data_IF_553568640476
#
_entry.id   IF_553568640476
#
_cell.length_a   1.000
_cell.length_b   1.000
_cell.length_c   1.000
_cell.angle_alpha   90.00
_cell.angle_beta   90.00
_cell.angle_gamma   90.00
#
_symmetry.space_group_name_H-M   'P 1'
#
loop_
_entity.id
_entity.type
_entity.pdbx_description
1 polymer ?
#
# COMPACT_ATOMS: atom_id res chain seq x y z
N UNK A 1 -14.56 -7.37 10.16
CA UNK A 1 -14.51 -8.89 10.09
C UNK A 1 -12.73 -9.12 10.02
N UNK A 2 -11.97 -10.15 10.49
CA UNK A 2 -10.91 -10.55 10.44
C UNK A 2 -10.81 -11.22 9.62
N UNK A 3 -9.25 -10.87 8.57
CA UNK A 3 -8.50 -11.47 7.24
C UNK A 3 -8.26 -12.89 8.16
N UNK A 4 -8.66 -14.26 7.58
CA UNK A 4 -8.13 -15.45 7.73
C UNK A 4 -6.74 -15.65 7.43
N UNK A 5 -5.59 -15.86 7.79
CA UNK A 5 -3.91 -16.26 7.50
C UNK A 5 -4.20 -17.30 6.52
N UNK A 6 -3.88 -17.13 5.64
CA UNK A 6 -3.96 -18.26 4.25
C UNK A 6 -4.60 -17.86 3.43
N UNK A 7 -5.73 -17.69 3.36
CA UNK A 7 -6.73 -16.75 2.70
C UNK A 7 -6.00 -15.75 1.88
N UNK A 8 -6.58 -16.06 0.13
CA UNK A 8 -6.36 -15.42 -0.91
C UNK A 8 -7.76 -14.32 -0.40
N UNK A 9 -7.11 -12.93 -0.63
CA UNK A 9 -7.69 -11.46 -1.13
C UNK A 9 -7.56 -11.03 -2.35
N UNK A 10 -8.40 -9.57 -2.47
CA UNK A 10 -8.02 -8.84 -3.78
C UNK A 10 -7.72 -7.73 -2.65
N UNK A 11 -6.75 -7.16 -2.88
CA UNK A 11 -6.48 -5.18 -2.46
C UNK A 11 -6.75 -4.48 -3.49
N UNK A 12 -7.66 -3.91 -3.21
CA UNK A 12 -8.55 -2.46 -4.21
C UNK A 12 -8.33 -1.30 -4.05
N UNK A 13 -7.44 -0.62 -4.65
CA UNK A 13 -7.62 0.37 -4.86
C UNK A 13 -8.64 1.38 -5.74
N UNK A 14 -9.18 2.71 -4.24
CA UNK A 14 -10.43 3.31 -5.13
C UNK A 14 -9.94 4.96 -5.28
N UNK A 15 -9.99 5.88 -6.16
CA UNK A 15 -9.60 6.97 -5.88
C UNK A 15 -10.95 7.60 -5.56
N UNK A 16 -10.91 8.97 -5.25
CA UNK A 16 -11.56 9.37 -4.33
C UNK A 16 -13.04 9.87 -5.10
N UNK A 17 -13.15 9.77 -6.46
CA UNK A 17 -14.67 9.58 -7.04
C UNK A 17 -14.83 8.31 -6.75
N UNK A 18 -14.73 7.49 -6.18
CA UNK A 18 -15.09 5.95 -6.06
C UNK A 18 -14.75 5.17 -7.07
N UNK A 19 -13.92 5.40 -7.78
CA UNK A 19 -13.31 4.60 -9.38
C UNK A 19 -12.35 3.55 -8.89
N UNK A 20 -12.22 1.97 -9.18
CA UNK A 20 -11.38 1.42 -9.14
C UNK A 20 -10.25 1.49 -10.00
N UNK A 21 -9.29 1.59 -9.03
CA UNK A 21 -7.69 1.86 -10.39
C UNK A 21 -6.82 0.69 -10.09
N UNK A 22 -6.66 -0.10 -8.86
CA UNK A 22 -5.45 -1.13 -8.74
C UNK A 22 -6.43 -2.72 -8.46
N UNK A 23 -6.57 -3.31 -8.66
CA UNK A 23 -6.86 -5.00 -8.27
C UNK A 23 -5.60 -5.69 -7.96
N UNK A 24 -4.77 -6.36 -6.96
CA UNK A 24 -4.20 -7.19 -6.64
C UNK A 24 -4.58 -8.56 -5.75
N UNK A 25 -4.65 -9.49 -6.39
CA UNK A 25 -4.46 -10.76 -5.49
C UNK A 25 -3.68 -10.93 -4.81
N UNK A 26 -3.62 -11.16 -3.61
CA UNK A 26 -2.40 -10.88 -2.23
C UNK A 26 -2.78 -12.48 -1.36
N UNK A 27 -2.24 -13.06 -0.89
CA UNK A 27 -2.45 -14.15 0.70
C UNK A 27 -2.48 -13.32 1.83
N UNK A 28 -3.30 -13.18 2.81
CA UNK A 28 -3.22 -12.54 3.88
C UNK A 28 -2.19 -13.86 4.64
N UNK A 29 -0.95 -12.84 5.16
CA UNK A 29 0.11 -13.50 6.15
C UNK A 29 -0.56 -13.58 7.97
N UNK A 30 -0.62 -12.22 8.07
CA UNK A 30 -1.14 -11.92 9.83
C UNK A 30 -2.39 -11.11 9.62
N UNK A 31 -3.50 -11.05 10.78
CA UNK A 31 -4.56 -9.58 10.70
C UNK A 31 -4.63 -10.09 12.11
N UNK A 32 -4.09 -8.97 12.73
CA UNK A 32 -3.63 -8.44 14.56
C UNK A 32 -4.03 -7.08 15.06
N UNK A 33 -4.31 -7.03 15.96
CA UNK A 33 -4.42 -5.57 16.71
C UNK A 33 -3.27 -4.48 15.89
N UNK A 34 -2.14 -5.30 15.55
CA UNK A 34 -1.26 -4.50 14.72
C UNK A 34 -1.26 -3.79 13.26
N UNK A 35 -2.12 -4.67 12.97
CA UNK A 35 -2.76 -4.10 11.22
C UNK A 35 -2.24 -5.59 10.36
N UNK A 36 -2.72 -5.59 9.09
CA UNK A 36 -2.91 -6.96 8.25
C UNK A 36 -1.50 -6.99 7.84
N UNK A 37 -0.83 -8.05 7.43
CA UNK A 37 0.07 -8.45 6.21
C UNK A 37 -0.72 -9.21 5.77
N UNK A 38 0.28 -8.66 4.42
CA UNK A 38 -0.39 -9.43 2.89
C UNK A 38 1.17 -9.58 2.48
N UNK A 39 0.95 -10.90 1.32
CA UNK A 39 2.07 -11.32 0.43
C UNK A 39 1.98 -11.21 -1.08
N UNK A 40 2.62 -11.13 -1.97
CA UNK A 40 1.88 -10.93 -3.20
C UNK A 40 3.23 -11.46 -3.77
N UNK A 41 3.33 -12.84 -4.57
CA UNK A 41 4.06 -13.36 -5.07
C UNK A 41 4.92 -12.69 -6.39
N UNK A 42 6.18 -12.76 -6.63
CA UNK A 42 6.39 -12.11 -7.88
C UNK A 42 6.22 -12.97 -9.13
N UNK A 43 4.88 -11.83 -10.16
CA UNK A 43 4.41 -12.68 -11.36
C UNK A 43 3.06 -12.78 -10.77
N UNK A 44 2.18 -12.39 -9.75
CA UNK A 44 0.62 -12.15 -9.88
C UNK A 44 0.07 -11.43 -10.68
N UNK A 45 -0.74 -11.97 -11.34
CA UNK A 45 -1.36 -11.02 -12.08
C UNK A 45 -2.29 -10.20 -11.73
N UNK A 46 -2.22 -8.59 -12.12
CA UNK A 46 -2.71 -7.98 -11.56
C UNK A 46 -3.38 -6.71 -12.83
N UNK A 47 -4.38 -6.29 -12.36
CA UNK A 47 -5.32 -5.00 -13.27
C UNK A 47 -4.91 -3.78 -12.01
N UNK A 48 -4.44 -3.33 -13.79
CA UNK A 48 -4.56 -1.42 -13.31
C UNK A 48 -5.51 -1.25 -14.04
N UNK A 49 -6.47 -0.48 -14.24
CA UNK A 49 -6.83 0.73 -14.59
C UNK A 49 -5.68 1.50 -15.18
N UNK A 50 -5.32 1.42 -16.30
CA UNK A 50 -3.78 2.77 -17.32
C UNK A 50 -5.14 3.88 -17.02
N UNK A 51 -5.05 4.92 -16.10
CA UNK A 51 -5.27 5.83 -16.24
C UNK A 51 -4.51 7.32 -15.52
N UNK A 52 -4.24 8.22 -16.05
CA UNK A 52 -3.23 9.10 -16.01
C UNK A 52 -3.53 9.54 -14.10
N UNK A 53 -4.21 9.39 -13.73
CA UNK A 53 -4.46 9.79 -12.39
C UNK A 53 -5.06 8.65 -11.23
N UNK A 54 -3.87 7.81 -10.96
CA UNK A 54 -3.60 7.14 -9.67
C UNK A 54 -3.40 8.01 -8.76
N UNK A 55 -4.05 7.86 -7.58
CA UNK A 55 -3.79 8.33 -6.27
C UNK A 55 -2.64 7.60 -4.95
N UNK A 56 -1.82 7.38 -5.81
CA UNK A 56 -0.51 7.21 -4.64
C UNK A 56 0.02 8.61 -4.24
N UNK A 57 0.08 8.85 -3.27
CA UNK A 57 0.65 10.28 -2.34
C UNK A 57 1.41 10.85 -3.00
N UNK A 58 2.37 10.05 -3.75
CA UNK A 58 3.65 10.52 -4.56
C UNK A 58 5.10 10.70 -3.90
N UNK A 59 4.84 10.87 -2.26
CA UNK A 59 6.15 11.11 -1.58
C UNK A 59 5.77 9.79 -0.50
N UNK A 60 7.35 9.20 -1.16
CA UNK A 60 7.69 8.13 -0.67
C UNK A 60 8.97 7.76 0.52
N UNK A 61 8.86 7.07 1.09
CA UNK A 61 10.10 6.80 2.89
C UNK A 61 10.28 5.21 2.12
N UNK A 62 12.08 5.50 2.00
CA UNK A 62 12.37 3.99 1.60
C UNK A 62 12.86 3.86 2.77
N UNK A 63 12.90 2.39 3.82
CA UNK A 63 13.90 2.19 4.67
C UNK A 63 14.56 0.94 4.92
N UNK A 64 15.40 1.26 5.55
CA UNK A 64 16.64 -0.75 5.10
C UNK A 64 16.41 -1.40 6.26
N UNK A 65 16.94 -2.50 5.96
CA UNK A 65 16.46 -3.14 7.20
C UNK A 65 17.32 -3.18 8.83
N UNK A 66 18.15 -2.22 8.46
CA UNK A 66 18.91 -1.36 9.51
C UNK A 66 18.43 -0.16 9.80
N UNK A 67 17.16 -0.05 9.45
CA UNK A 67 16.52 1.73 9.92
C UNK A 67 17.37 2.67 9.34
N UNK A 68 18.40 2.94 8.44
CA UNK A 68 18.14 3.57 7.79
C UNK A 68 17.23 3.76 6.88
N UNK A 69 16.88 5.32 6.83
CA UNK A 69 15.73 6.23 6.13
C UNK A 69 15.91 7.37 5.03
N UNK A 70 15.35 7.57 4.17
CA UNK A 70 15.12 8.59 3.27
C UNK A 70 13.73 8.73 2.65
N UNK A 71 13.54 10.10 2.22
CA UNK A 71 12.42 10.47 1.25
C UNK A 71 13.03 10.01 0.07
N UNK A 72 11.66 9.63 -0.88
CA UNK A 72 11.45 9.08 -2.35
C UNK A 72 10.87 10.31 -2.67
N UNK A 73 10.96 10.55 -4.41
CA UNK A 73 9.93 11.09 -5.12
C UNK A 73 9.40 12.31 -4.54
N UNK A 74 10.48 13.27 -3.70
CA UNK A 74 9.80 14.44 -3.31
C UNK A 74 9.70 15.57 -5.04
N UNK A 75 10.42 15.64 -5.50
CA UNK A 75 10.32 16.54 -6.84
C UNK A 75 8.96 16.21 -7.38
N UNK A 76 8.30 14.94 -7.66
CA UNK A 76 6.56 14.35 -7.73
C UNK A 76 5.66 14.73 -7.02
N UNK A 77 6.10 14.67 -5.66
CA UNK A 77 4.69 15.30 -4.82
C UNK A 77 4.58 16.97 -4.95
N UNK A 78 6.17 17.91 -4.90
CA UNK A 78 6.41 18.74 -5.04
C UNK A 78 5.17 19.45 -6.43
N UNK A 79 5.33 18.98 -7.29
CA UNK A 79 5.33 19.01 -9.11
C UNK A 79 3.60 18.67 -8.66
N UNK A 80 2.96 18.00 -7.81
CA UNK A 80 1.50 17.97 -7.58
C UNK A 80 0.86 18.77 -6.50
N UNK A 81 1.70 19.46 -5.62
CA UNK A 81 1.10 19.92 -4.41
C UNK A 81 0.36 21.25 -5.07
N UNK A 82 -0.93 21.61 -4.92
CA UNK A 82 -1.95 22.78 -5.12
C UNK A 82 -2.21 22.25 -7.05
N UNK A 83 -1.91 21.66 -7.28
CA UNK A 83 -2.42 21.33 -9.05
C UNK A 83 -3.96 20.56 -8.98
N UNK A 84 -4.32 21.15 -10.00
CA UNK A 84 -6.06 21.02 -9.64
C UNK A 84 -6.42 19.45 -10.23
N UNK A 85 -5.56 18.34 -11.12
CA UNK A 85 -6.07 17.35 -11.26
C UNK A 85 -5.28 16.17 -10.01
N UNK A 86 -4.87 17.07 -8.32
CA UNK A 86 -4.30 16.15 -7.67
C UNK A 86 -4.50 16.72 -6.25
N UNK A 87 -3.85 17.27 -5.53
CA UNK A 87 -4.00 17.77 -4.05
C UNK A 87 -4.30 18.90 -4.10
N UNK A 88 -4.80 19.39 -3.42
CA UNK A 88 -4.55 20.84 -2.22
C UNK A 88 -3.54 21.00 -1.70
N UNK A 89 -3.41 22.51 -1.51
CA UNK A 89 -1.45 22.68 -1.02
C UNK A 89 -2.23 22.00 0.70
N UNK A 90 -3.48 22.24 1.03
CA UNK A 90 -3.68 21.64 2.83
C UNK A 90 -3.88 20.38 2.52
N UNK A 91 -4.40 19.35 1.67
CA UNK A 91 -3.93 18.24 1.46
C UNK A 91 -2.74 17.50 1.20
N UNK A 92 -2.09 18.24 0.24
CA UNK A 92 -0.48 18.08 0.55
C UNK A 92 0.27 17.95 1.88
N UNK A 93 0.00 19.09 2.78
CA UNK A 93 0.65 19.20 3.71
C UNK A 93 -0.19 18.08 4.66
N UNK A 94 -1.22 17.69 4.83
CA UNK A 94 -1.45 16.30 5.29
C UNK A 94 -0.40 15.06 5.15
N UNK A 95 -0.46 14.87 3.72
CA UNK A 95 0.19 13.90 3.31
C UNK A 95 1.76 13.95 3.82
N UNK A 96 2.35 15.33 4.03
CA UNK A 96 3.85 15.47 4.38
C UNK A 96 3.64 15.70 6.02
N UNK A 97 2.68 15.24 6.53
CA UNK A 97 2.71 15.83 8.07
C UNK A 97 2.25 14.19 8.54
N UNK A 98 1.79 13.12 7.57
CA UNK A 98 1.60 11.93 8.05
C UNK A 98 3.27 10.97 7.40
N UNK A 99 3.78 11.44 7.10
CA UNK A 99 4.81 11.42 6.40
C UNK A 99 5.71 11.43 7.59
N UNK A 100 5.89 12.50 8.38
CA UNK A 100 6.57 12.69 9.30
C UNK A 100 6.10 11.60 10.92
N UNK A 101 4.58 11.64 10.75
CA UNK A 101 4.39 10.47 11.95
C UNK A 101 4.94 9.05 11.65
N UNK A 102 5.09 8.69 10.62
CA UNK A 102 5.89 7.37 9.92
C UNK A 102 7.50 7.41 10.26
N UNK A 103 8.01 8.75 10.10
CA UNK A 103 9.84 9.07 10.41
C UNK A 103 9.91 8.93 11.98
N UNK A 104 8.73 9.57 12.99
CA UNK A 104 9.01 8.92 14.05
C UNK A 104 8.79 7.84 14.45
N UNK A 105 8.23 7.08 13.64
CA UNK A 105 7.67 5.68 14.09
C UNK A 105 9.08 4.62 13.54
N UNK A 106 9.73 4.84 12.41
CA UNK A 106 11.06 4.32 12.24
C UNK A 106 12.23 5.14 13.06
N UNK A 107 12.23 6.22 13.76
CA UNK A 107 13.63 6.29 14.49
C UNK A 107 13.10 5.48 15.89
N UNK A 108 11.88 5.54 16.47
CA UNK A 108 11.52 5.03 18.02
C UNK A 108 11.68 3.15 17.60
N UNK A 109 11.98 2.72 16.40
CA UNK A 109 12.06 1.75 15.97
C UNK A 109 10.42 0.44 16.49
N UNK A 110 9.21 1.31 16.19
CA UNK A 110 8.01 1.07 16.56
C UNK A 110 7.54 0.31 15.42
N UNK A 111 6.41 -0.94 15.44
CA UNK A 111 5.82 -1.84 14.61
C UNK A 111 5.24 -0.56 13.49
N UNK A 112 5.50 -1.36 12.37
CA UNK A 112 5.98 -2.31 11.20
C UNK A 112 8.14 -2.48 11.20
N UNK A 113 8.05 -1.27 11.96
CA UNK A 113 10.48 -1.25 11.85
C UNK A 113 10.81 -1.60 12.86
N UNK A 114 10.64 -2.10 13.65
CA UNK A 114 11.13 -3.12 14.74
C UNK A 114 11.52 -4.23 14.39
N UNK A 115 11.64 -4.67 12.58
CA UNK A 115 12.53 -5.66 12.55
C UNK A 115 11.72 -6.81 12.38
N UNK A 116 10.17 -6.81 13.14
CA UNK A 116 9.58 -8.05 12.98
C UNK A 116 9.37 -9.09 11.60
N UNK A 117 9.45 -8.28 10.31
CA UNK A 117 9.10 -8.42 8.93
C UNK A 117 10.72 -9.05 8.08
N UNK A 118 11.64 -8.41 8.65
CA UNK A 118 12.44 -8.53 7.75
C UNK A 118 12.98 -9.67 7.01
N UNK A 119 12.90 -11.04 8.20
CA UNK A 119 13.35 -12.41 7.97
C UNK A 119 12.41 -13.18 7.37
N UNK A 120 10.93 -12.62 7.49
CA UNK A 120 9.80 -13.45 6.20
C UNK A 120 10.24 -13.80 5.25
N UNK A 121 10.13 -15.09 5.19
CA UNK A 121 9.80 -16.18 4.06
C UNK A 121 8.39 -16.54 3.02
N UNK A 122 8.10 -16.21 2.20
CA UNK A 122 6.86 -17.36 2.11
C UNK A 122 6.93 -18.76 1.79
N UNK A 123 6.10 -19.32 2.62
CA UNK A 123 6.28 -20.82 1.98
C UNK A 123 7.10 -21.56 0.50
N UNK A 124 7.42 -22.25 0.13
CA UNK A 124 7.91 -22.30 -0.82
C UNK A 124 6.74 -23.20 -2.13
N UNK A 125 5.96 -23.60 -1.10
CA UNK A 125 4.61 -24.47 -1.73
C UNK A 125 3.36 -23.86 -1.79
N UNK A 126 3.80 -22.29 -1.50
CA UNK A 126 2.71 -21.07 -1.89
C UNK A 126 2.44 -21.20 -3.35
N UNK A 127 1.46 -21.06 -3.85
CA UNK A 127 0.54 -21.28 -4.91
C UNK A 127 0.01 -19.32 -5.17
N UNK A 128 0.80 -18.95 -6.43
CA UNK A 128 0.18 -17.68 -6.42
C UNK A 128 -1.39 -17.15 -6.60
N UNK A 129 -2.06 -16.36 -6.04
CA UNK A 129 -3.13 -16.06 -6.24
C UNK A 129 -3.76 -15.75 -7.61
N UNK A 130 -5.10 -16.50 -7.52
CA UNK A 130 -5.22 -15.96 -8.82
C UNK A 130 -6.67 -14.44 -9.30
N UNK A 131 -6.47 -14.20 -10.07
CA UNK A 131 -7.24 -13.25 -10.43
C UNK A 131 -8.40 -13.34 -10.80
N UNK A 132 -9.51 -13.33 -9.82
CA UNK A 132 -10.70 -13.84 -10.36
C UNK A 132 -11.73 -13.39 -11.88
N UNK A 133 -12.04 -14.03 -12.71
CA UNK A 133 -12.37 -13.52 -14.11
C UNK A 133 -13.51 -12.77 -13.80
N UNK A 134 -14.17 -12.45 -13.05
CA UNK A 134 -15.75 -11.81 -12.44
C UNK A 134 -15.79 -11.13 -11.39
N UNK A 135 -16.28 -9.98 -10.50
CA UNK A 135 -16.69 -9.50 -9.05
C UNK A 135 -15.30 -8.49 -8.91
N UNK A 136 -14.50 -8.45 -9.56
CA UNK A 136 -13.14 -8.03 -8.51
C UNK A 136 -13.47 -6.40 -9.13
N UNK A 137 -14.56 -5.98 -9.95
CA UNK A 137 -14.89 -4.94 -9.97
C UNK A 137 -16.01 -4.31 -9.34
N UNK A 138 -16.65 -5.03 -8.32
CA UNK A 138 -17.65 -4.53 -7.56
C UNK A 138 -17.41 -3.09 -6.30
N UNK A 139 -18.16 -2.81 -6.84
CA UNK A 139 -18.58 -1.57 -5.77
C UNK A 139 -18.01 -1.41 -4.42
N UNK A 140 -17.22 -0.40 -3.75
CA UNK A 140 -17.09 0.04 -2.51
C UNK A 140 -18.51 -0.77 -2.00
N UNK A 141 -18.32 -1.51 -0.60
CA UNK A 141 -19.08 -1.78 -0.02
C UNK A 141 -19.23 -0.48 1.30
N UNK A 142 -19.71 0.33 1.26
CA UNK A 142 -19.89 1.50 2.29
C UNK A 142 -19.87 1.16 3.84
#
# INVERSE_FOLDING_TARGET
>A
MALTSGNDLLYRDYRGDGQLVLVMPQRVIADDERGALTWRPIGTPWLCRRTTDTFDHALDIVVTPDRQWRWKDEHEYLERAGHPDYWTVEQAADIRAEGDCVTRDINAAAFPFDGTWCDFRPDVTWVSPTLPHTGWDRPRVS
#
